data_IF_398101061355
#
_entry.id   IF_398101061355
#
_cell.length_a   1.000
_cell.length_b   1.000
_cell.length_c   1.000
_cell.angle_alpha   90.00
_cell.angle_beta   90.00
_cell.angle_gamma   90.00
#
_symmetry.space_group_name_H-M   'P 1'
#
loop_
_entity.id
_entity.type
_entity.pdbx_description
1 polymer ?
#
# COMPACT_ATOMS: atom_id res chain seq x y z
N UNK A 1 -28.29 0.15 5.17
CA UNK A 1 -27.33 -0.90 5.26
C UNK A 1 -25.86 0.06 5.00
N UNK A 2 -25.38 -0.63 5.93
CA UNK A 2 -24.17 0.09 6.26
C UNK A 2 -22.65 -0.44 5.18
N UNK A 3 -22.40 0.38 3.92
CA UNK A 3 -21.37 -0.23 3.24
C UNK A 3 -20.18 -0.07 4.35
N UNK A 4 -19.61 -1.43 3.93
CA UNK A 4 -17.98 -1.35 4.63
C UNK A 4 -17.27 -0.67 3.65
N UNK A 5 -16.28 0.22 3.89
CA UNK A 5 -15.44 0.90 3.56
C UNK A 5 -14.57 0.03 3.33
N UNK A 6 -14.11 -0.04 1.70
CA UNK A 6 -12.93 -1.21 1.60
C UNK A 6 -11.16 -0.55 2.02
N UNK A 7 -10.70 -1.13 2.68
CA UNK A 7 -9.45 -0.53 2.93
C UNK A 7 -8.50 -1.46 2.45
N UNK A 8 -7.52 -0.56 2.17
CA UNK A 8 -6.08 -1.57 2.24
C UNK A 8 -5.16 -1.87 3.44
N UNK A 9 -5.20 -3.28 3.13
CA UNK A 9 -4.61 -4.17 3.67
C UNK A 9 -3.25 -3.75 4.13
N UNK A 10 -2.58 -2.85 3.36
CA UNK A 10 -1.38 -2.68 3.86
C UNK A 10 -0.61 -0.82 4.51
N UNK A 11 -1.81 -0.48 3.88
CA UNK A 11 -1.43 1.19 3.87
C UNK A 11 -3.22 1.87 4.45
N UNK A 12 -3.61 1.11 4.62
CA UNK A 12 -5.12 1.64 5.08
C UNK A 12 -6.10 2.67 4.46
N UNK A 13 -5.34 2.88 3.31
CA UNK A 13 -6.13 3.98 2.03
C UNK A 13 -7.71 3.57 1.76
N UNK A 14 -8.73 4.39 1.93
CA UNK A 14 -10.35 3.95 1.99
C UNK A 14 -10.69 4.43 0.25
N UNK A 15 -9.75 5.07 -0.55
CA UNK A 15 -9.86 5.52 -2.02
C UNK A 15 -9.13 4.96 -2.83
N UNK A 16 -8.65 4.51 -3.91
CA UNK A 16 -8.01 4.20 -4.95
C UNK A 16 -8.60 4.15 -5.93
N UNK A 17 -7.98 4.56 -7.42
CA UNK A 17 -8.71 4.19 -8.68
C UNK A 17 -8.69 2.65 -8.80
N UNK A 18 -7.95 2.22 -8.09
CA UNK A 18 -8.12 0.65 -8.52
C UNK A 18 -7.59 -0.41 -7.29
N UNK A 19 -8.59 -1.17 -7.17
CA UNK A 19 -8.05 -2.08 -6.10
C UNK A 19 -7.80 -3.45 -6.50
N UNK A 20 -6.94 -4.00 -5.97
CA UNK A 20 -5.79 -5.35 -6.33
C UNK A 20 -5.60 -6.11 -5.42
N UNK A 21 -5.55 -7.70 -5.98
CA UNK A 21 -5.69 -8.58 -5.01
C UNK A 21 -3.78 -8.10 -4.27
N UNK A 22 -4.32 -8.96 -3.06
CA UNK A 22 -3.07 -9.01 -1.62
C UNK A 22 -2.95 -10.43 -1.41
N UNK A 23 -2.36 -10.52 -0.14
CA UNK A 23 -2.02 -11.65 0.44
C UNK A 23 -3.12 -12.20 1.16
N UNK A 24 -4.11 -11.51 1.59
CA UNK A 24 -5.58 -11.41 2.08
C UNK A 24 -6.57 -12.13 1.12
N UNK A 25 -6.29 -12.26 0.05
CA UNK A 25 -7.09 -12.17 -1.37
C UNK A 25 -7.31 -11.30 -2.26
N UNK A 26 -8.25 -11.47 -2.92
CA UNK A 26 -9.16 -10.27 -3.61
C UNK A 26 -9.10 -8.81 -3.45
N UNK A 27 -9.05 -7.76 -4.25
CA UNK A 27 -9.21 -6.71 -3.69
C UNK A 27 -9.07 -6.10 -2.34
N UNK A 28 -7.79 -6.94 -2.07
CA UNK A 28 -7.26 -6.44 -0.27
C UNK A 28 -6.13 -4.95 -0.55
N UNK A 29 -5.71 -4.55 -1.53
CA UNK A 29 -4.51 -3.96 -1.85
C UNK A 29 -5.04 -2.70 -2.51
N UNK A 30 -4.81 -1.29 -2.19
CA UNK A 30 -4.98 -0.21 -3.40
C UNK A 30 -4.14 -0.09 -4.65
N UNK A 31 -4.29 0.38 -5.30
CA UNK A 31 -3.48 0.55 -6.48
C UNK A 31 -1.73 0.30 -6.12
N UNK A 32 -1.21 1.24 -5.36
CA UNK A 32 0.16 1.68 -5.20
C UNK A 32 0.76 0.12 -4.49
N UNK A 33 0.34 0.05 -3.58
CA UNK A 33 0.72 -1.29 -2.75
C UNK A 33 0.63 -2.26 -4.01
N UNK A 34 -0.35 -2.69 -4.29
CA UNK A 34 -1.07 -4.04 -5.27
C UNK A 34 0.52 -4.20 -6.28
N UNK A 35 0.18 -2.70 -7.11
CA UNK A 35 1.55 -3.42 -8.06
C UNK A 35 3.00 -3.39 -7.65
N UNK A 36 3.37 -3.36 -6.09
CA UNK A 36 4.81 -3.48 -5.47
C UNK A 36 4.20 -4.74 -4.76
N UNK A 37 3.37 -4.96 -4.69
CA UNK A 37 3.01 -6.79 -4.11
C UNK A 37 3.15 -7.58 -5.23
N UNK A 38 2.72 -7.35 -6.36
CA UNK A 38 2.99 -8.41 -7.70
C UNK A 38 4.46 -8.29 -7.95
N UNK A 39 5.36 -7.28 -7.47
CA UNK A 39 6.83 -7.74 -8.61
C UNK A 39 7.75 -8.12 -6.61
N UNK A 40 6.87 -8.18 -5.67
CA UNK A 40 7.65 -8.84 -4.32
C UNK A 40 8.31 -7.77 -3.79
N UNK A 41 8.03 -6.39 -4.03
CA UNK A 41 8.59 -5.13 -3.72
C UNK A 41 7.91 -4.37 -2.34
N UNK A 42 6.81 -4.89 -2.24
CA UNK A 42 6.44 -4.13 -0.66
C UNK A 42 6.57 -4.21 0.15
N UNK A 43 7.77 -2.84 0.49
CA UNK A 43 8.01 -3.30 1.77
C UNK A 43 7.46 -2.56 2.62
N UNK A 44 7.58 -3.14 4.40
CA UNK A 44 6.89 -2.58 5.44
C UNK A 44 7.36 -0.57 5.57
N UNK A 45 8.18 -0.07 5.21
CA UNK A 45 8.33 1.42 5.23
C UNK A 45 8.05 2.22 4.02
N UNK A 46 7.17 1.28 2.99
CA UNK A 46 6.35 1.77 1.95
C UNK A 46 5.04 2.37 2.94
N UNK A 47 4.89 3.48 2.66
CA UNK A 47 3.31 4.34 2.66
C UNK A 47 3.40 5.34 1.22
N UNK A 48 2.15 5.14 0.60
CA UNK A 48 1.94 6.12 -0.03
C UNK A 48 1.44 8.03 1.04
N UNK A 49 1.51 8.75 0.46
CA UNK A 49 1.30 10.08 1.18
C UNK A 49 -0.15 10.17 1.57
N UNK A 50 -0.84 9.55 0.82
CA UNK A 50 -2.62 10.17 0.82
C UNK A 50 -3.06 8.76 2.03
N UNK A 51 -1.95 7.49 2.15
CA UNK A 51 -2.04 6.26 3.59
C UNK A 51 -2.44 7.31 4.84
N UNK A 52 -3.63 6.67 5.46
CA UNK A 52 -4.19 7.43 7.37
C UNK A 52 -3.01 6.94 7.75
N UNK A 53 -2.14 5.54 7.60
CA UNK A 53 -1.14 4.97 8.14
C UNK A 53 0.16 5.91 7.87
N UNK A 54 0.18 7.44 7.13
CA UNK A 54 1.51 7.23 6.79
C UNK A 54 2.71 8.06 8.13
N UNK A 55 3.48 7.82 8.33
CA UNK A 55 4.38 8.49 9.43
C UNK A 55 5.68 8.75 9.16
N UNK A 56 6.54 9.86 9.08
CA UNK A 56 7.15 10.30 7.92
C UNK A 56 8.88 9.58 8.99
N UNK A 57 8.09 9.22 9.97
CA UNK A 57 9.55 9.05 10.97
C UNK A 57 9.94 7.45 10.19
N UNK A 58 8.69 6.41 10.49
CA UNK A 58 8.95 5.05 10.08
C UNK A 58 8.70 4.56 8.72
N UNK A 59 8.15 5.69 7.92
CA UNK A 59 7.92 5.35 6.10
C UNK A 59 8.04 6.83 5.02
N UNK A 60 8.57 6.19 4.09
CA UNK A 60 8.44 6.62 2.94
C UNK A 60 7.57 6.61 1.88
N UNK A 61 7.34 7.74 1.18
CA UNK A 61 6.28 7.89 0.02
C UNK A 61 6.89 7.61 -1.22
N UNK A 62 8.46 7.43 -0.95
CA UNK A 62 9.12 7.24 -2.39
C UNK A 62 9.67 5.74 -2.03
N UNK A 63 9.28 5.08 -3.12
CA UNK A 63 9.48 2.95 -2.90
C UNK A 63 10.95 3.21 -3.77
N UNK A 64 11.47 4.06 -4.93
CA UNK A 64 13.34 4.24 -5.12
C UNK A 64 13.54 4.54 -4.08
N UNK A 65 13.34 5.19 -3.02
CA UNK A 65 14.62 5.28 -2.04
C UNK A 65 14.50 4.41 -1.33
N UNK A 66 13.71 3.95 -0.71
CA UNK A 66 13.58 2.25 0.26
C UNK A 66 14.27 1.37 -0.83
N UNK A 67 13.77 0.74 -1.93
CA UNK A 67 14.23 -0.33 -2.52
C UNK A 67 15.92 0.07 -2.96
N UNK A 68 16.63 1.07 -3.29
CA UNK A 68 18.31 1.56 -3.18
C UNK A 68 18.75 0.57 -2.20
N UNK A 69 18.16 0.54 -0.79
CA UNK A 69 18.89 0.19 0.19
C UNK A 69 18.93 -1.68 -0.02
N UNK A 70 18.38 -2.04 -0.67
CA UNK A 70 18.36 -3.61 -0.87
C UNK A 70 18.95 -4.05 -2.39
N UNK A 71 20.61 -3.47 -3.01
CA UNK A 71 21.12 -3.66 -4.03
C UNK A 71 21.98 -3.27 -3.76
#
# INVERSE_FOLDING_TARGET
MKFETKRCAHCEVEETPQWRNGPMGPKTLCNACGVRYKSGRLLPEYRPKASPSFDSSKHSNYHKKITRRFR
#
